data_IF_358739290590
#
_entry.id   IF_358739290590
#
_cell.length_a   1.000
_cell.length_b   1.000
_cell.length_c   1.000
_cell.angle_alpha   90.00
_cell.angle_beta   90.00
_cell.angle_gamma   90.00
#
_symmetry.space_group_name_H-M   'P 1'
#
loop_
_entity.id
_entity.type
_entity.pdbx_description
1 polymer ?
#
# COMPACT_ATOMS: atom_id res chain seq x y z
N UNK A 1 -6.21 34.73 -9.41
CA UNK A 1 -4.99 33.21 -8.84
C UNK A 1 -5.11 32.17 -9.45
N UNK A 2 -4.02 32.05 -10.07
CA UNK A 2 -3.55 30.26 -10.46
C UNK A 2 -4.05 29.82 -9.57
N UNK A 3 -4.53 28.26 -9.72
CA UNK A 3 -4.97 27.39 -8.45
C UNK A 3 -3.47 26.59 -8.90
N UNK A 4 -3.04 26.65 -7.71
CA UNK A 4 -1.80 25.71 -7.53
C UNK A 4 -2.12 24.62 -7.82
N UNK A 5 -1.31 24.04 -8.40
CA UNK A 5 -1.30 22.46 -8.84
C UNK A 5 -1.44 21.75 -7.50
N UNK A 6 -1.81 20.95 -6.91
CA UNK A 6 -1.56 20.19 -6.12
C UNK A 6 -0.97 18.74 -6.27
N UNK A 7 -0.13 17.99 -5.40
CA UNK A 7 -0.02 16.49 -5.80
C UNK A 7 -0.02 15.54 -4.87
N UNK A 8 -0.43 14.86 -4.68
CA UNK A 8 -0.81 13.84 -3.51
C UNK A 8 0.18 12.58 -3.53
N UNK A 9 0.35 12.60 -3.21
CA UNK A 9 1.36 11.12 -3.16
C UNK A 9 0.76 9.43 -2.95
N UNK A 10 0.72 9.09 -3.56
CA UNK A 10 -0.29 7.62 -3.74
C UNK A 10 0.17 6.13 -3.66
N UNK A 11 1.84 6.42 -3.36
CA UNK A 11 2.38 5.16 -3.79
C UNK A 11 3.74 5.47 -3.92
N UNK A 12 4.81 4.35 -3.53
CA UNK A 12 6.12 3.74 -3.92
C UNK A 12 6.32 3.06 -5.00
N UNK A 13 7.08 3.12 -5.81
CA UNK A 13 7.69 2.01 -6.86
C UNK A 13 8.86 1.97 -6.44
N UNK A 14 9.23 0.48 -6.49
CA UNK A 14 10.29 -0.67 -6.64
C UNK A 14 10.52 -1.47 -7.62
N UNK A 15 10.95 -1.22 -9.01
CA UNK A 15 11.32 -1.64 -9.84
C UNK A 15 12.62 -2.95 -9.54
N UNK A 16 12.52 -3.99 -10.16
CA UNK A 16 13.63 -4.81 -10.16
C UNK A 16 14.50 -4.98 -10.77
N UNK A 17 15.97 -4.55 -10.60
CA UNK A 17 17.11 -5.05 -11.63
C UNK A 17 16.81 -5.98 -12.33
N UNK A 18 16.85 -6.23 -13.54
CA UNK A 18 16.71 -7.30 -14.53
C UNK A 18 17.93 -8.05 -14.40
N UNK A 19 19.32 -7.22 -13.94
CA UNK A 19 20.35 -8.15 -14.15
C UNK A 19 21.09 -8.92 -12.88
N UNK A 20 20.38 -8.35 -11.89
CA UNK A 20 20.53 -8.20 -10.35
C UNK A 20 19.23 -9.51 -9.64
N UNK A 21 18.41 -8.92 -9.88
CA UNK A 21 17.30 -9.19 -8.80
C UNK A 21 17.43 -8.17 -7.71
N UNK A 22 17.54 -7.33 -7.75
CA UNK A 22 17.59 -6.66 -6.71
C UNK A 22 16.87 -5.38 -6.58
N UNK A 23 16.65 -4.79 -6.05
CA UNK A 23 15.02 -3.90 -5.58
C UNK A 23 15.85 -2.77 -6.16
N UNK A 24 15.53 -1.65 -7.25
CA UNK A 24 15.89 -0.36 -7.44
C UNK A 24 15.29 0.92 -6.54
N UNK A 25 15.96 1.54 -6.43
CA UNK A 25 15.59 2.92 -5.20
C UNK A 25 13.87 3.09 -5.61
N UNK A 26 13.10 3.21 -4.34
CA UNK A 26 11.81 3.33 -4.22
C UNK A 26 11.80 4.76 -4.91
N UNK A 27 10.84 5.19 -5.86
CA UNK A 27 10.42 6.17 -6.42
C UNK A 27 8.90 6.60 -6.00
N UNK A 28 8.85 7.43 -5.56
CA UNK A 28 7.23 7.88 -4.97
C UNK A 28 6.12 8.20 -6.42
N UNK A 29 5.23 7.57 -6.15
CA UNK A 29 4.01 7.92 -7.01
C UNK A 29 3.18 8.97 -6.76
N UNK A 30 2.75 10.36 -8.02
CA UNK A 30 1.98 11.12 -7.15
C UNK A 30 0.79 11.09 -8.58
N UNK A 31 -0.57 11.63 -7.80
CA UNK A 31 -1.33 11.98 -8.45
C UNK A 31 -1.86 13.53 -8.33
N UNK A 32 -2.64 14.35 -9.68
CA UNK A 32 -3.33 15.07 -9.24
C UNK A 32 -4.24 15.66 -7.96
N UNK A 33 -4.10 16.31 -7.77
CA UNK A 33 -5.46 16.13 -6.49
C UNK A 33 -6.55 17.16 -6.81
N UNK A 34 -7.04 16.16 -7.50
CA UNK A 34 -8.99 16.12 -8.08
C UNK A 34 -9.74 16.14 -7.09
N UNK A 35 -10.65 16.69 -7.52
CA UNK A 35 -11.67 16.58 -6.35
C UNK A 35 -12.19 15.05 -6.18
N UNK A 36 -12.29 14.66 -5.10
CA UNK A 36 -12.49 13.20 -4.06
C UNK A 36 -11.37 12.01 -4.30
N UNK A 37 -10.42 12.78 -4.33
CA UNK A 37 -9.14 11.77 -4.61
C UNK A 37 -8.70 11.44 -3.24
N UNK A 38 -9.03 12.52 -2.27
CA UNK A 38 -8.00 11.83 -0.83
C UNK A 38 -8.78 11.31 0.09
N UNK A 39 -10.77 10.77 -0.09
CA UNK A 39 -11.38 10.69 0.22
C UNK A 39 -11.57 9.29 -0.03
N UNK A 40 -11.24 8.74 -1.72
CA UNK A 40 -11.10 7.45 -1.81
C UNK A 40 -9.87 6.65 -1.62
N UNK A 41 -8.91 7.66 -1.84
CA UNK A 41 -7.17 6.92 -0.89
C UNK A 41 -7.66 6.50 0.38
N UNK A 42 -8.51 7.25 1.45
CA UNK A 42 -8.93 6.47 2.44
C UNK A 42 -9.42 5.37 2.27
N UNK A 43 -10.02 5.35 2.32
CA UNK A 43 -11.24 4.01 1.61
C UNK A 43 -10.62 2.92 1.37
N UNK A 44 -9.90 3.42 0.41
CA UNK A 44 -8.73 2.02 -0.28
C UNK A 44 -7.93 1.59 1.05
N UNK A 45 -7.23 2.44 1.76
CA UNK A 45 -6.32 2.31 2.40
C UNK A 45 -6.95 1.48 3.93
N UNK A 46 -8.19 1.42 4.35
CA UNK A 46 -9.28 0.91 5.09
C UNK A 46 -9.87 -0.07 4.75
N UNK A 47 -9.88 -0.64 3.11
CA UNK A 47 -9.81 -1.56 3.38
C UNK A 47 -8.77 -2.68 3.16
N UNK A 48 -8.05 -2.19 2.25
CA UNK A 48 -6.43 -3.32 2.48
C UNK A 48 -5.94 -3.36 3.36
N UNK A 49 -6.33 -2.27 5.08
CA UNK A 49 -5.79 -2.77 6.11
C UNK A 49 -6.89 -3.79 6.70
N UNK A 50 -8.36 -3.65 6.50
CA UNK A 50 -8.87 -4.69 7.10
C UNK A 50 -8.74 -5.90 6.29
N UNK A 51 -8.37 -6.36 4.85
CA UNK A 51 -8.10 -7.53 4.15
C UNK A 51 -7.12 -8.20 4.74
N UNK A 52 -5.32 -7.11 4.99
CA UNK A 52 -4.41 -7.92 5.75
C UNK A 52 -4.72 -8.35 7.02
N UNK A 53 -5.61 -7.54 8.29
CA UNK A 53 -5.94 -7.28 9.72
C UNK A 53 -6.95 -8.88 9.50
N UNK A 54 -7.39 -8.92 8.79
CA UNK A 54 -8.22 -10.69 8.91
C UNK A 54 -7.34 -11.79 7.95
N UNK A 55 -6.52 -11.32 7.11
CA UNK A 55 -5.56 -12.80 7.04
C UNK A 55 -4.41 -12.98 7.79
N UNK A 56 -4.09 -11.89 8.30
CA UNK A 56 -3.00 -12.25 9.84
C UNK A 56 -3.92 -12.99 10.85
N UNK A 57 -5.10 -12.77 11.11
CA UNK A 57 -5.93 -13.36 12.40
C UNK A 57 -6.07 -15.09 11.94
N UNK A 58 -6.64 -15.26 10.79
CA UNK A 58 -6.31 -16.23 10.04
C UNK A 58 -5.11 -17.82 10.03
N UNK A 59 -4.02 -16.65 10.01
CA UNK A 59 -2.77 -16.94 9.78
C UNK A 59 -2.34 -17.55 11.41
N UNK A 60 -2.73 -16.56 12.30
CA UNK A 60 -2.71 -17.05 13.79
C UNK A 60 -3.46 -18.11 14.17
N UNK A 61 -4.64 -18.09 13.73
CA UNK A 61 -5.31 -19.26 14.36
C UNK A 61 -4.87 -20.56 14.22
N UNK A 62 -4.54 -20.56 12.29
CA UNK A 62 -4.27 -21.75 11.40
C UNK A 62 -2.85 -22.18 12.42
N UNK A 63 -2.07 -21.54 13.04
CA UNK A 63 -0.48 -21.62 13.27
C UNK A 63 -0.66 -21.97 15.05
N UNK A 64 -1.44 -21.72 15.61
CA UNK A 64 -1.93 -22.11 16.94
C UNK A 64 -2.80 -23.23 16.39
N UNK A 65 -3.94 -23.62 15.59
CA UNK A 65 -4.24 -25.25 15.61
C UNK A 65 -2.97 -26.38 15.38
N UNK A 66 -2.26 -25.95 14.79
CA UNK A 66 -0.79 -26.68 14.19
C UNK A 66 0.22 -26.90 15.08
N UNK A 67 -0.06 -26.00 16.63
CA UNK A 67 1.20 -25.98 17.50
C UNK A 67 2.49 -25.29 17.06
N UNK A 68 2.45 -24.51 16.04
CA UNK A 68 3.66 -23.48 15.46
C UNK A 68 3.17 -22.06 16.41
N UNK A 69 4.18 -21.59 17.15
CA UNK A 69 4.66 -20.55 17.54
C UNK A 69 4.46 -19.41 16.44
N UNK A 70 3.43 -18.12 16.59
CA UNK A 70 3.60 -16.79 15.28
C UNK A 70 4.34 -15.80 16.22
#
# INVERSE_FOLDING_TARGET
MEKQERFIQVGVTALRDPATGDFLPAVPLYIKAEDGAEESAAGLTQDIGKLLAERMRRYKEACEAAGVAV
#
